data_IF_207174270922
#
_entry.id   IF_207174270922
#
_cell.length_a   1.000
_cell.length_b   1.000
_cell.length_c   1.000
_cell.angle_alpha   90.00
_cell.angle_beta   90.00
_cell.angle_gamma   90.00
#
_symmetry.space_group_name_H-M   'P 1'
#
loop_
_entity.id
_entity.type
_entity.pdbx_description
1 polymer ?
#
# COMPACT_ATOMS: atom_id res chain seq x y z
N UNK A 1 -20.06 -9.38 -1.45
CA UNK A 1 -19.63 -10.13 -0.75
C UNK A 1 -17.84 -9.55 -0.93
N UNK A 2 -17.60 -8.65 -0.96
CA UNK A 2 -16.37 -8.30 -1.51
C UNK A 2 -15.27 -7.75 -0.08
N UNK A 3 -15.93 -7.68 0.86
CA UNK A 3 -15.57 -7.30 2.01
C UNK A 3 -14.99 -9.26 2.88
N UNK A 4 -15.36 -9.80 2.48
CA UNK A 4 -15.00 -11.25 2.72
C UNK A 4 -13.72 -11.72 1.97
N UNK A 5 -13.65 -11.59 0.85
CA UNK A 5 -12.54 -11.64 -0.17
C UNK A 5 -10.95 -10.78 0.47
N UNK A 6 -11.68 -9.53 0.33
CA UNK A 6 -10.56 -8.52 0.57
C UNK A 6 -10.08 -8.97 2.17
N UNK A 7 -10.65 -9.24 3.27
CA UNK A 7 -10.06 -9.75 4.43
C UNK A 7 -9.64 -10.98 4.47
N UNK A 8 -9.89 -11.94 3.34
CA UNK A 8 -8.43 -13.08 3.00
C UNK A 8 -7.55 -12.98 2.52
N UNK A 9 -7.77 -11.59 1.86
CA UNK A 9 -6.53 -10.96 0.94
C UNK A 9 -5.25 -10.32 1.92
N UNK A 10 -6.33 -9.89 3.22
CA UNK A 10 -5.29 -8.95 3.95
C UNK A 10 -4.58 -9.93 5.06
N UNK A 11 -5.09 -11.37 5.39
CA UNK A 11 -4.71 -12.24 5.98
C UNK A 11 -3.46 -12.48 5.25
N UNK A 12 -3.66 -13.14 4.17
CA UNK A 12 -2.47 -13.51 3.04
C UNK A 12 -1.31 -12.30 2.88
N UNK A 13 -1.44 -11.01 3.04
CA UNK A 13 -0.99 -10.36 2.76
C UNK A 13 -0.18 -9.82 3.89
N UNK A 14 -0.39 -9.75 5.08
CA UNK A 14 0.15 -9.67 6.62
C UNK A 14 1.44 -9.75 6.38
N UNK A 15 2.10 -11.45 6.04
CA UNK A 15 3.55 -11.46 6.71
C UNK A 15 4.42 -10.83 5.61
N UNK A 16 3.80 -10.47 4.61
CA UNK A 16 4.69 -9.62 3.82
C UNK A 16 4.66 -7.89 3.82
N UNK A 17 3.68 -7.24 4.74
CA UNK A 17 3.44 -6.31 5.04
C UNK A 17 4.15 -5.71 6.35
N UNK A 18 3.69 -6.84 6.92
CA UNK A 18 4.75 -6.62 8.92
C UNK A 18 6.24 -6.59 8.27
N UNK A 19 7.01 -7.18 7.32
CA UNK A 19 8.49 -7.04 6.43
C UNK A 19 8.80 -5.65 6.10
N UNK A 20 7.92 -5.39 5.22
CA UNK A 20 7.84 -4.19 4.56
C UNK A 20 8.21 -2.86 5.41
N UNK A 21 7.05 -2.76 6.25
CA UNK A 21 6.65 -2.05 7.57
C UNK A 21 7.08 -1.94 8.64
N UNK A 22 8.18 -2.67 8.70
CA UNK A 22 8.83 -3.48 10.22
C UNK A 22 9.03 -2.22 11.66
N UNK A 23 8.76 -0.91 11.09
CA UNK A 23 8.38 0.23 12.15
C UNK A 23 6.98 0.77 12.67
N UNK A 24 6.14 -0.68 11.91
CA UNK A 24 4.57 -0.61 12.36
C UNK A 24 4.13 -1.60 13.12
N UNK A 25 3.79 -1.59 14.49
CA UNK A 25 3.49 -3.28 15.25
C UNK A 25 2.15 -3.60 14.29
N UNK A 26 2.30 -4.55 14.28
CA UNK A 26 1.19 -5.64 13.47
C UNK A 26 -0.14 -6.04 14.15
N UNK A 27 -0.55 -5.12 15.15
CA UNK A 27 -1.67 -4.80 16.05
C UNK A 27 -2.11 -3.43 16.00
N UNK A 28 -1.39 -2.91 15.26
CA UNK A 28 -2.00 -1.47 15.24
C UNK A 28 -2.85 -1.20 14.30
N UNK A 29 -3.98 -0.34 14.48
CA UNK A 29 -5.15 0.18 13.74
C UNK A 29 -4.33 0.32 12.13
N UNK A 30 -3.04 0.82 12.12
CA UNK A 30 -2.19 1.46 10.42
C UNK A 30 -2.03 0.20 9.62
N UNK A 31 -1.38 -1.17 10.66
CA UNK A 31 -1.29 -2.42 9.71
C UNK A 31 -2.47 -2.85 9.19
N UNK A 32 -3.62 -2.77 9.98
CA UNK A 32 -5.16 -3.09 9.12
C UNK A 32 -5.81 -1.88 8.16
N UNK A 33 -5.53 -0.55 8.01
CA UNK A 33 -5.79 0.35 7.56
C UNK A 33 -4.74 0.07 5.79
N UNK A 34 -3.28 -0.07 6.25
CA UNK A 34 -2.62 -0.19 5.28
C UNK A 34 -3.27 -1.83 4.26
N UNK A 35 -3.49 -3.21 4.86
CA UNK A 35 -3.60 -4.09 4.49
C UNK A 35 -4.85 -3.99 3.48
N UNK A 36 -6.10 -3.15 4.08
CA UNK A 36 -6.95 -3.20 3.51
C UNK A 36 -7.47 -2.53 2.25
N UNK A 37 -6.27 -1.27 2.12
CA UNK A 37 -5.97 -0.02 0.82
C UNK A 37 -5.39 -1.09 -0.18
N UNK A 38 -4.24 -1.70 0.16
CA UNK A 38 -3.23 -2.53 -0.71
C UNK A 38 -4.06 -4.14 -1.37
N UNK A 39 -5.19 -4.58 -0.67
CA UNK A 39 -6.10 -5.34 -0.63
C UNK A 39 -7.29 -4.98 -1.86
N UNK A 40 -7.73 -4.09 -1.85
CA UNK A 40 -8.50 -2.75 -2.34
C UNK A 40 -7.86 -2.62 -3.48
N UNK A 41 -6.68 -1.66 -3.59
CA UNK A 41 -5.77 -1.85 -5.10
C UNK A 41 -5.66 -2.95 -5.77
N UNK A 42 -5.12 -4.22 -5.28
CA UNK A 42 -4.92 -5.52 -5.44
C UNK A 42 -6.26 -6.16 -6.38
N UNK A 43 -7.35 -6.04 -6.15
CA UNK A 43 -8.55 -6.45 -6.77
C UNK A 43 -9.37 -5.19 -7.77
N UNK A 44 -8.62 -4.27 -8.03
CA UNK A 44 -9.20 -3.17 -9.21
C UNK A 44 -10.57 -2.49 -8.51
N UNK A 45 -10.46 -2.26 -7.52
CA UNK A 45 -11.54 -1.72 -6.37
C UNK A 45 -11.02 -0.26 -5.84
N UNK A 46 -10.62 0.22 -6.88
CA UNK A 46 -10.17 1.68 -6.43
C UNK A 46 -10.32 3.10 -5.74
N UNK A 47 -12.09 2.64 -6.09
CA UNK A 47 -13.04 3.63 -5.33
C UNK A 47 -12.81 3.25 -3.88
N UNK A 48 -12.38 2.47 -3.53
CA UNK A 48 -12.48 1.66 -2.12
C UNK A 48 -11.43 2.05 -1.48
N UNK A 49 -10.04 2.23 -2.47
CA UNK A 49 -8.61 2.09 -2.05
C UNK A 49 -8.03 3.78 -1.18
N UNK A 50 -8.65 4.42 -2.15
CA UNK A 50 -8.63 5.81 -1.52
C UNK A 50 -9.10 6.41 0.20
N UNK A 51 -10.02 5.88 0.77
CA UNK A 51 -10.39 6.04 2.02
C UNK A 51 -9.68 5.45 2.89
N UNK A 52 -9.34 4.17 2.57
CA UNK A 52 -8.35 3.57 3.20
C UNK A 52 -6.84 3.58 3.05
N UNK A 53 -6.87 4.66 2.51
CA UNK A 53 -5.15 4.86 2.34
C UNK A 53 -5.48 5.94 2.89
N UNK A 54 -6.22 7.23 3.13
CA UNK A 54 -6.32 8.67 3.96
C UNK A 54 -6.47 7.78 5.21
N UNK A 55 -6.88 6.62 5.32
CA UNK A 55 -7.02 6.23 7.00
C UNK A 55 -5.84 5.98 7.43
N UNK A 56 -4.86 4.88 6.25
CA UNK A 56 -3.82 4.49 6.41
C UNK A 56 -2.40 5.68 6.85
N UNK A 57 -2.56 6.85 5.64
CA UNK A 57 -1.92 7.93 6.50
C UNK A 57 -2.13 8.64 7.83
N UNK A 58 -2.92 8.54 8.40
CA UNK A 58 -3.58 9.35 9.43
C UNK A 58 -2.67 8.18 10.65
N UNK A 59 -3.23 7.05 10.54
CA UNK A 59 -2.67 6.09 11.66
C UNK A 59 -1.10 5.92 11.33
N UNK A 60 -0.17 6.30 10.15
CA UNK A 60 1.04 6.30 10.27
C UNK A 60 1.64 7.85 10.66
N UNK A 61 0.35 9.00 10.66
CA UNK A 61 1.40 9.80 11.29
C UNK A 61 0.67 9.99 12.92
N UNK A 62 0.03 8.96 13.38
CA UNK A 62 -0.53 9.38 14.96
C UNK A 62 0.93 8.19 15.13
N UNK A 63 1.75 7.61 15.05
CA UNK A 63 2.98 6.62 15.01
C UNK A 63 4.40 7.48 14.62
N UNK A 64 4.45 8.81 13.82
CA UNK A 64 4.80 10.00 13.58
C UNK A 64 5.55 10.55 14.74
N UNK A 65 6.75 10.76 15.72
CA UNK A 65 6.87 11.87 16.14
C UNK A 65 7.04 13.64 15.93
N UNK A 66 7.17 13.56 14.54
CA UNK A 66 7.63 14.80 13.77
C UNK A 66 6.28 15.04 12.32
N UNK A 67 5.71 16.19 12.54
CA UNK A 67 4.19 16.31 12.35
C UNK A 67 4.70 16.85 10.45
N UNK A 68 5.27 16.97 10.82
CA UNK A 68 6.14 17.74 9.40
C UNK A 68 6.69 17.27 8.73
N UNK A 69 7.70 15.98 8.60
CA UNK A 69 8.47 15.59 8.02
C UNK A 69 7.80 13.38 8.25
N UNK A 70 8.15 13.01 6.75
CA UNK A 70 7.08 11.70 6.92
C UNK A 70 7.85 10.68 7.16
N UNK A 71 7.73 9.45 7.44
CA UNK A 71 8.36 8.32 7.95
C UNK A 71 8.76 7.35 7.00
N UNK A 72 9.75 6.73 6.96
CA UNK A 72 10.02 5.32 6.51
C UNK A 72 8.91 4.86 5.88
N UNK A 73 7.96 4.26 6.58
CA UNK A 73 6.80 3.61 6.62
C UNK A 73 5.71 4.25 5.84
N UNK A 74 5.76 5.67 6.09
CA UNK A 74 4.56 6.53 5.15
C UNK A 74 5.31 6.54 3.62
N UNK A 75 6.58 6.88 3.23
CA UNK A 75 7.24 6.79 2.14
C UNK A 75 6.77 5.18 1.53
N UNK A 76 7.29 4.26 2.40
CA UNK A 76 6.82 2.74 1.59
C UNK A 76 5.63 2.77 1.26
N UNK A 77 4.41 3.35 2.06
CA UNK A 77 3.45 3.29 1.95
C UNK A 77 2.74 3.72 0.27
N UNK A 78 2.93 5.46 0.60
CA UNK A 78 3.30 5.79 -0.64
C UNK A 78 3.34 4.95 -1.60
N UNK A 79 5.20 4.78 -1.61
CA UNK A 79 5.71 4.20 -3.10
C UNK A 79 4.76 2.89 -3.73
N UNK A 80 4.16 1.77 -2.74
CA UNK A 80 3.21 0.69 -2.85
C UNK A 80 2.29 1.45 -3.56
N UNK A 81 1.45 2.22 -3.17
CA UNK A 81 -0.06 2.69 -3.84
C UNK A 81 0.61 3.47 -4.92
N UNK A 82 1.73 3.97 -5.33
CA UNK A 82 2.01 4.85 -6.61
C UNK A 82 2.10 3.36 -7.85
N UNK A 83 3.29 2.68 -6.69
CA UNK A 83 3.22 1.38 -8.01
C UNK A 83 2.22 0.74 -8.74
N UNK A 84 0.60 0.75 -7.79
CA UNK A 84 -0.51 0.26 -8.43
C UNK A 84 -0.72 -1.45 -8.84
N UNK A 85 0.02 -2.25 -8.07
CA UNK A 85 -0.30 -3.81 -8.17
C UNK A 85 -1.64 -4.36 -8.21
N UNK A 86 -1.82 -4.16 -9.33
CA UNK A 86 -3.24 -4.65 -9.42
C UNK A 86 -3.59 -6.24 -10.03
N UNK A 87 -4.06 -7.28 -9.59
CA UNK A 87 -4.14 -8.84 -10.29
C UNK A 87 -5.75 -8.90 -11.13
N UNK A 88 -6.78 -7.81 -10.51
CA UNK A 88 -7.82 -8.00 -11.41
C UNK A 88 -8.25 -6.46 -12.48
N UNK A 89 -7.83 -5.91 -13.17
CA UNK A 89 -8.09 -4.44 -13.36
C UNK A 89 -9.23 -4.48 -13.91
N UNK A 90 -10.65 -4.73 -13.35
CA UNK A 90 -11.94 -4.72 -13.44
C UNK A 90 -12.43 -3.70 -14.17
N UNK A 91 -11.69 -2.14 -14.07
CA UNK A 91 -12.45 -1.19 -14.21
C UNK A 91 -12.21 -1.14 -15.82
N UNK A 92 -10.89 -1.36 -15.57
CA UNK A 92 -9.88 -1.17 -17.06
C UNK A 92 -10.89 -2.48 -18.15
N UNK A 93 -10.85 -2.99 -17.60
CA UNK A 93 -12.05 -4.68 -18.71
C UNK A 93 -13.07 -4.20 -18.94
N UNK A 94 -14.14 -3.24 -17.93
CA UNK A 94 -15.10 -2.90 -18.31
C UNK A 94 -15.06 -1.72 -19.09
N UNK A 95 -14.29 -1.21 -19.26
CA UNK A 95 -14.04 0.45 -20.08
C UNK A 95 -13.84 -0.43 -22.11
N UNK A 96 -12.93 -1.41 -21.62
CA UNK A 96 -12.87 -2.15 -23.02
C UNK A 96 -13.77 -3.05 -23.15
N UNK A 97 -15.00 -3.39 -22.47
CA UNK A 97 -15.85 -4.21 -22.76
C UNK A 97 -17.11 -3.42 -23.40
N UNK A 98 -17.18 -1.91 -22.73
CA UNK A 98 -18.13 -0.71 -22.99
C UNK A 98 -17.70 -0.30 -24.36
N UNK A 99 -16.63 -0.39 -24.82
CA UNK A 99 -15.76 0.02 -26.05
C UNK A 99 -16.11 -1.43 -27.22
N UNK A 100 -16.59 -2.07 -26.99
CA UNK A 100 -16.84 -2.98 -28.10
C UNK A 100 -15.42 -4.30 -28.48
N UNK A 101 -14.47 -4.17 -27.35
CA UNK A 101 -13.06 -4.60 -27.27
C UNK A 101 -13.22 -6.11 -27.43
N UNK A 102 -12.89 -7.14 -28.48
CA UNK A 102 -13.11 -8.28 -29.31
C UNK A 102 -12.67 -9.27 -28.15
N UNK A 103 -11.27 -8.91 -26.76
CA UNK A 103 -11.15 -9.22 -25.87
C UNK A 103 -10.85 -8.75 -25.17
N UNK A 104 -12.08 -8.07 -24.10
CA UNK A 104 -11.91 -7.37 -22.67
C UNK A 104 -10.63 -7.55 -22.12
N UNK A 105 -10.50 -8.91 -21.46
CA UNK A 105 -9.34 -9.29 -20.73
C UNK A 105 -8.39 -9.62 -20.55
N UNK A 106 -7.75 -9.33 -22.11
CA UNK A 106 -6.34 -9.48 -22.22
C UNK A 106 -5.50 -8.92 -21.85
N UNK A 107 -5.61 -7.78 -21.61
CA UNK A 107 -4.76 -6.68 -20.63
C UNK A 107 -4.15 -7.35 -19.44
N UNK A 108 -4.92 -8.27 -18.43
CA UNK A 108 -4.64 -9.01 -17.34
C UNK A 108 -2.93 -9.06 -17.12
N UNK A 109 -2.42 -10.29 -18.67
CA UNK A 109 -1.62 -10.60 -18.40
C UNK A 109 -0.24 -9.50 -17.85
N UNK A 110 -0.49 -8.12 -19.18
CA UNK A 110 0.21 -7.06 -19.54
C UNK A 110 0.01 -6.19 -17.87
N UNK A 111 -1.00 -6.23 -17.46
CA UNK A 111 -0.99 -5.46 -16.08
C UNK A 111 -0.57 -5.89 -15.28
N UNK A 112 -0.62 -7.13 -14.74
CA UNK A 112 0.11 -8.01 -13.49
C UNK A 112 1.73 -7.86 -14.00
N UNK A 113 2.49 -7.99 -15.09
CA UNK A 113 3.80 -7.92 -14.98
C UNK A 113 4.35 -6.86 -15.11
N UNK A 114 3.52 -5.42 -15.88
CA UNK A 114 3.96 -4.43 -15.18
C UNK A 114 3.79 -3.94 -14.35
N UNK A 115 2.65 -3.74 -13.31
CA UNK A 115 2.61 -3.45 -12.11
C UNK A 115 3.35 -4.09 -11.20
N UNK A 116 3.67 -5.36 -11.54
CA UNK A 116 4.20 -6.15 -10.56
C UNK A 116 6.12 -5.49 -10.47
N UNK A 117 6.07 -5.43 -11.79
CA UNK A 117 7.66 -4.74 -12.03
C UNK A 117 7.90 -3.55 -11.31
N UNK A 118 6.79 -2.86 -11.53
CA UNK A 118 7.10 -1.26 -11.16
C UNK A 118 6.93 -1.52 -9.59
N UNK A 119 6.10 -2.13 -8.51
CA UNK A 119 6.11 -2.29 -7.46
C UNK A 119 7.44 -2.80 -7.07
N UNK A 120 8.31 -3.86 -7.59
CA UNK A 120 9.99 -4.34 -7.18
C UNK A 120 11.01 -2.99 -7.14
N UNK A 121 10.64 -2.18 -8.10
CA UNK A 121 11.82 -1.03 -8.48
C UNK A 121 11.08 -0.08 -7.23
N UNK A 122 10.05 -0.02 -7.19
CA UNK A 122 9.20 1.27 -5.90
C UNK A 122 10.05 0.74 -4.64
N UNK A 123 9.43 -0.23 -4.05
CA UNK A 123 9.94 -1.31 -3.08
C UNK A 123 11.60 -0.75 -3.03
N UNK A 124 12.17 -1.27 -4.10
CA UNK A 124 13.67 -1.47 -4.01
C UNK A 124 14.41 -0.32 -4.20
N UNK A 125 13.66 1.16 -4.86
CA UNK A 125 14.02 2.70 -4.43
C UNK A 125 14.07 2.75 -3.22
N UNK A 126 12.56 3.01 -2.70
CA UNK A 126 12.62 3.41 -1.43
C UNK A 126 13.34 3.11 -0.54
N UNK A 127 13.64 1.86 -0.56
CA UNK A 127 14.44 1.00 1.08
C UNK A 127 15.59 1.42 0.65
N UNK A 128 16.00 1.81 -0.83
CA UNK A 128 17.58 2.48 -1.29
C UNK A 128 18.25 4.09 -0.69
N UNK A 129 16.89 4.63 -1.11
CA UNK A 129 16.83 6.12 -0.37
C UNK A 129 16.88 6.35 0.68
N UNK A 130 15.95 5.59 1.49
CA UNK A 130 16.30 5.62 2.89
C UNK A 130 17.23 5.36 3.48
N UNK A 131 18.38 4.57 2.90
CA UNK A 131 20.02 4.22 3.38
C UNK A 131 20.76 5.47 2.98
N UNK A 132 20.90 6.28 1.96
CA UNK A 132 21.41 7.38 1.69
C UNK A 132 21.68 8.29 3.42
N UNK A 133 22.66 8.77 3.24
CA UNK A 133 23.02 9.89 4.26
C UNK A 133 22.14 11.00 4.42
N UNK A 134 21.91 11.68 3.60
CA UNK A 134 20.62 12.66 3.25
C UNK A 134 19.02 12.52 4.03
N UNK A 135 18.99 11.50 3.87
CA UNK A 135 17.72 10.96 4.09
C UNK A 135 17.34 10.46 5.29
N UNK A 136 18.57 9.71 5.40
CA UNK A 136 18.77 9.18 7.11
C UNK A 136 18.90 10.28 8.07
N UNK A 137 19.66 11.40 7.68
CA UNK A 137 19.40 12.22 9.09
C UNK A 137 18.60 13.39 9.17
N UNK A 138 17.28 13.02 8.20
CA UNK A 138 16.34 13.80 8.30
C UNK A 138 14.87 12.82 8.61
N UNK A 139 15.14 11.02 8.92
CA UNK A 139 14.22 10.06 9.49
C UNK A 139 13.48 10.49 11.02
N UNK A 140 12.47 10.99 10.53
CA UNK A 140 11.67 11.33 12.20
C UNK A 140 11.67 9.94 13.12
N UNK A 141 11.70 10.56 14.54
CA UNK A 141 11.40 8.98 15.19
C UNK A 141 10.41 8.76 15.21
N UNK A 142 9.73 7.53 15.61
CA UNK A 142 8.84 6.77 15.95
C UNK A 142 8.09 7.62 17.42
N UNK A 143 6.81 7.44 17.10
CA UNK A 143 6.75 7.18 19.07
C UNK A 143 6.50 6.17 19.57
N UNK A 144 6.99 6.07 20.82
CA UNK A 144 7.26 4.91 21.23
C UNK A 144 5.78 3.84 21.88
N UNK A 145 5.73 2.18 21.90
CA UNK A 145 3.80 2.41 22.43
C UNK A 145 4.14 2.40 23.43
N UNK A 146 4.29 2.83 24.75
CA UNK A 146 4.07 3.29 25.80
C UNK A 146 3.31 4.77 25.86
N UNK A 147 3.86 5.69 24.83
CA UNK A 147 2.97 6.53 24.69
C UNK A 147 1.61 6.90 24.17
N UNK A 148 1.11 5.32 24.17
CA UNK A 148 -0.26 5.36 22.98
C UNK A 148 -1.21 5.05 23.85
N UNK A 149 -0.54 4.67 25.32
CA UNK A 149 -2.17 4.42 25.90
C UNK A 149 -2.74 5.91 26.86
N UNK A 150 -2.21 6.53 26.77
CA UNK A 150 -2.65 8.35 27.84
C UNK A 150 -3.66 8.64 26.97
#
# INVERSE_FOLDING_TARGET
>A
EDAGLVKKLSIALKPVMTRLFPDVPGDHPAMGAILMNISANVFGLGDAATPFGLKAMKELQSLNADEETATDAMCTFLAINTSSVTLIPATIIAYRAAADSANPAEIIGAAIIATTASTIVAIIAVKALAKLPAFKASKPKMKIHKDIQA
#
